data_IF_995826099436
#
_entry.id   IF_995826099436
#
_cell.length_a   1.000
_cell.length_b   1.000
_cell.length_c   1.000
_cell.angle_alpha   90.00
_cell.angle_beta   90.00
_cell.angle_gamma   90.00
#
_symmetry.space_group_name_H-M   'P 1'
#
loop_
_entity.id
_entity.type
_entity.pdbx_description
1 polymer ?
#
# COMPACT_ATOMS: atom_id res chain seq x y z
N UNK A 1 42.34 -10.26 -1.39
CA UNK A 1 41.00 -8.90 -1.89
C UNK A 1 40.28 -10.05 -2.69
N UNK A 2 39.35 -9.90 -2.25
CA UNK A 2 37.68 -10.42 -2.80
C UNK A 2 37.45 -9.35 -3.83
N UNK A 3 36.97 -9.69 -5.16
CA UNK A 3 36.71 -9.12 -6.18
C UNK A 3 35.53 -9.83 -6.88
N UNK A 4 34.20 -9.81 -6.78
CA UNK A 4 33.06 -10.32 -7.50
C UNK A 4 31.85 -9.25 -8.08
N UNK A 5 31.40 -10.18 -9.08
CA UNK A 5 30.33 -9.05 -9.99
C UNK A 5 29.02 -8.80 -8.96
N UNK A 6 28.56 -7.94 -9.27
CA UNK A 6 27.09 -8.15 -8.26
C UNK A 6 26.36 -6.74 -8.51
N UNK A 7 25.56 -6.12 -7.48
CA UNK A 7 24.68 -5.09 -7.66
C UNK A 7 23.79 -4.90 -6.61
N UNK A 8 24.70 -2.90 -6.13
CA UNK A 8 23.42 -2.38 -5.25
C UNK A 8 22.41 -1.92 -5.36
N UNK A 9 21.22 -2.60 -4.50
CA UNK A 9 20.23 -1.26 -5.11
C UNK A 9 20.07 -0.25 -4.19
N UNK A 10 20.20 0.57 -5.50
CA UNK A 10 19.85 2.32 -5.23
C UNK A 10 18.85 2.74 -5.00
N UNK A 11 18.33 3.27 -4.06
CA UNK A 11 17.07 3.43 -3.84
C UNK A 11 17.30 5.19 -3.21
N UNK A 12 18.21 6.20 -4.05
CA UNK A 12 18.28 7.24 -3.26
C UNK A 12 17.45 8.33 -4.51
N UNK A 13 16.25 9.19 -4.50
CA UNK A 13 16.03 9.92 -5.16
C UNK A 13 14.78 9.19 -6.10
N UNK A 14 14.68 9.64 -7.13
CA UNK A 14 13.92 9.61 -8.49
C UNK A 14 13.95 8.11 -8.71
N UNK A 15 14.65 7.47 -9.10
CA UNK A 15 15.31 5.87 -9.52
C UNK A 15 15.31 4.96 -8.19
N UNK A 16 14.84 3.71 -8.37
CA UNK A 16 15.07 2.79 -8.33
C UNK A 16 15.55 1.29 -8.89
N UNK A 17 17.01 1.15 -8.93
CA UNK A 17 17.97 0.23 -9.62
C UNK A 17 18.89 -0.22 -9.27
N UNK A 18 19.08 -1.69 -9.49
CA UNK A 18 19.80 -2.63 -9.24
C UNK A 18 21.15 -1.87 -9.98
N UNK A 19 22.31 -0.70 -9.05
CA UNK A 19 23.35 -0.33 -10.08
C UNK A 19 24.61 -1.97 -10.29
N UNK A 20 24.79 -2.12 -11.37
CA UNK A 20 25.68 -3.55 -11.33
C UNK A 20 27.46 -2.77 -10.80
N UNK A 21 27.99 -3.78 -10.84
CA UNK A 21 29.46 -3.49 -10.66
C UNK A 21 30.39 -4.82 -10.25
N UNK A 22 31.35 -4.48 -9.53
CA UNK A 22 32.36 -5.23 -9.38
C UNK A 22 32.33 -4.51 -7.17
N UNK A 23 32.57 -5.84 -7.01
CA UNK A 23 32.70 -5.78 -5.13
C UNK A 23 33.64 -5.94 -5.05
N UNK A 24 34.83 -5.01 -4.00
CA UNK A 24 35.81 -4.99 -4.04
C UNK A 24 35.63 -4.73 -2.40
N UNK A 25 36.35 -6.29 -1.59
CA UNK A 25 36.37 -6.44 -0.33
C UNK A 25 37.88 -5.71 0.25
N UNK A 26 37.95 -4.84 0.74
CA UNK A 26 39.72 -4.57 1.93
C UNK A 26 39.48 -5.12 3.06
N UNK A 27 40.30 -4.71 3.43
CA UNK A 27 40.44 -4.96 5.20
C UNK A 27 39.68 -3.69 5.64
N UNK A 28 39.28 -2.55 5.03
CA UNK A 28 38.59 -1.60 6.15
C UNK A 28 37.37 -1.58 5.50
N UNK A 29 37.02 -1.53 4.67
CA UNK A 29 35.62 -1.37 3.78
C UNK A 29 35.05 -2.42 2.56
N UNK A 30 33.79 -2.48 2.17
CA UNK A 30 33.54 -3.08 1.12
C UNK A 30 33.24 -2.02 0.11
N UNK A 31 33.56 -1.91 -1.14
CA UNK A 31 32.86 -0.99 -2.40
C UNK A 31 32.42 -1.56 -3.83
N UNK A 32 31.33 -1.03 -3.78
CA UNK A 32 31.05 -1.39 -5.23
C UNK A 32 31.21 -0.52 -6.43
N UNK A 33 32.52 -0.73 -7.37
CA UNK A 33 32.63 0.15 -8.08
C UNK A 33 32.48 -0.35 -9.82
N UNK A 34 32.19 1.03 -10.10
CA UNK A 34 31.52 0.77 -12.09
C UNK A 34 32.21 1.27 -12.68
N UNK A 35 33.33 0.26 -13.68
CA UNK A 35 34.00 0.78 -14.18
C UNK A 35 34.05 1.61 -15.38
N UNK A 36 32.78 1.11 -16.19
CA UNK A 36 32.91 1.97 -17.21
C UNK A 36 31.72 3.51 -17.05
N UNK A 37 31.72 3.90 -16.05
CA UNK A 37 31.15 5.44 -15.34
C UNK A 37 32.23 5.80 -13.99
N UNK A 38 33.87 5.03 -14.10
CA UNK A 38 34.54 5.44 -12.86
C UNK A 38 34.00 5.89 -11.92
N UNK A 39 32.84 5.62 -11.30
CA UNK A 39 32.14 5.46 -10.14
C UNK A 39 32.06 4.67 -9.42
N UNK A 40 31.84 4.93 -7.87
CA UNK A 40 31.61 4.14 -6.23
C UNK A 40 30.50 4.46 -5.97
N UNK A 41 29.41 3.36 -6.44
CA UNK A 41 27.95 3.08 -6.20
C UNK A 41 27.88 3.00 -4.77
N UNK A 42 28.75 2.45 -4.36
CA UNK A 42 28.43 1.97 -2.81
C UNK A 42 29.28 2.02 -2.19
N UNK A 43 29.79 2.08 -0.64
CA UNK A 43 30.58 2.23 0.18
C UNK A 43 30.63 1.77 1.65
N UNK A 44 30.89 1.01 2.91
CA UNK A 44 30.35 1.10 3.80
C UNK A 44 32.17 0.45 4.66
N UNK A 45 32.48 0.91 5.59
CA UNK A 45 33.33 0.90 6.30
C UNK A 45 32.83 -0.65 7.36
N UNK A 46 34.12 -1.61 7.55
CA UNK A 46 33.92 -2.92 7.97
C UNK A 46 33.31 -2.58 8.94
N UNK A 47 33.62 -1.75 9.85
CA UNK A 47 33.24 -1.40 11.03
C UNK A 47 31.86 -0.70 11.43
N UNK A 48 31.04 -0.42 10.53
CA UNK A 48 29.61 0.22 10.77
C UNK A 48 29.18 -0.88 10.54
N UNK A 49 29.48 -2.36 9.55
CA UNK A 49 28.47 -3.55 9.41
C UNK A 49 27.97 -4.19 10.73
N UNK A 50 27.05 -3.90 11.11
CA UNK A 50 25.85 -4.53 12.57
C UNK A 50 25.54 -5.89 12.44
N UNK A 51 25.21 -5.98 10.71
CA UNK A 51 24.48 -7.68 10.70
C UNK A 51 24.29 -8.05 9.51
N UNK A 52 24.13 -9.13 9.02
CA UNK A 52 24.23 -9.96 7.97
C UNK A 52 23.20 -10.66 7.78
N UNK A 53 22.35 -10.92 6.79
CA UNK A 53 21.09 -11.81 6.37
C UNK A 53 21.02 -11.76 4.45
N UNK A 54 20.69 -13.52 4.64
CA UNK A 54 20.61 -13.67 3.05
C UNK A 54 19.10 -14.09 2.77
N UNK A 55 18.85 -13.83 2.09
CA UNK A 55 16.68 -13.99 1.41
C UNK A 55 16.84 -14.21 0.36
N UNK A 56 16.08 -14.95 -0.36
CA UNK A 56 15.80 -15.31 -1.49
C UNK A 56 14.70 -14.52 -2.36
N UNK A 57 14.95 -13.68 -3.30
CA UNK A 57 14.06 -12.93 -3.70
C UNK A 57 13.82 -13.63 -5.31
N UNK A 58 12.07 -12.59 -5.91
CA UNK A 58 12.20 -12.70 -6.99
C UNK A 58 12.45 -12.21 -8.08
N UNK A 59 13.43 -13.01 -9.32
CA UNK A 59 13.92 -12.35 -10.24
C UNK A 59 13.39 -11.64 -10.82
N UNK A 60 13.65 -10.72 -11.49
CA UNK A 60 12.92 -10.11 -13.13
C UNK A 60 12.60 -10.93 -13.69
N UNK A 61 13.25 -12.27 -14.16
CA UNK A 61 12.57 -13.58 -14.59
C UNK A 61 11.69 -14.00 -14.48
N UNK A 62 10.63 -14.54 -14.58
CA UNK A 62 9.46 -15.23 -13.96
C UNK A 62 10.05 -16.85 -13.48
N UNK A 63 9.43 -17.23 -12.69
CA UNK A 63 10.16 -18.37 -11.76
C UNK A 63 11.77 -18.73 -11.44
N UNK A 64 12.47 -17.31 -11.76
CA UNK A 64 13.44 -17.38 -11.25
C UNK A 64 13.75 -16.88 -9.16
N UNK A 65 14.61 -17.30 -8.52
CA UNK A 65 14.71 -16.35 -7.39
C UNK A 65 16.29 -15.92 -7.35
N UNK A 66 16.40 -15.07 -6.86
CA UNK A 66 17.35 -13.96 -6.37
C UNK A 66 17.92 -14.54 -5.26
N UNK A 67 19.38 -14.72 -4.90
CA UNK A 67 19.89 -14.63 -3.31
C UNK A 67 20.32 -12.78 -3.57
N UNK A 68 20.00 -12.40 -2.14
CA UNK A 68 19.83 -11.17 -2.21
C UNK A 68 20.57 -11.46 -0.71
N UNK A 69 21.74 -10.65 -0.45
CA UNK A 69 22.46 -10.28 0.68
C UNK A 69 21.95 -8.97 1.16
N UNK A 70 21.78 -8.53 2.50
CA UNK A 70 20.91 -8.12 3.49
C UNK A 70 22.13 -7.56 4.35
N UNK A 71 22.75 -5.79 3.82
CA UNK A 71 23.50 -5.72 5.09
C UNK A 71 23.15 -4.63 6.24
N UNK A 72 23.05 -4.82 7.58
CA UNK A 72 22.52 -3.75 8.12
C UNK A 72 24.05 -3.01 8.84
N UNK A 73 23.73 -1.45 8.84
CA UNK A 73 24.74 -0.91 9.75
C UNK A 73 24.40 -0.75 10.87
N UNK A 74 24.99 0.52 11.56
CA UNK A 74 25.06 0.30 12.86
C UNK A 74 24.02 1.85 13.40
N UNK A 75 23.81 2.34 12.04
CA UNK A 75 22.51 3.43 11.93
C UNK A 75 21.20 2.37 11.78
N UNK A 76 21.16 0.93 11.73
CA UNK A 76 19.74 0.54 11.46
C UNK A 76 19.73 0.72 9.92
N UNK A 77 20.46 0.73 9.05
CA UNK A 77 20.01 1.55 7.72
C UNK A 77 20.15 0.10 7.18
N UNK A 78 19.79 -1.14 5.49
CA UNK A 78 19.50 -2.20 5.26
C UNK A 78 20.14 -1.33 3.84
N UNK A 79 21.21 -1.68 3.46
CA UNK A 79 21.82 -2.03 2.20
C UNK A 79 21.73 -3.42 1.60
N UNK A 80 20.70 -3.71 0.56
CA UNK A 80 20.19 -4.86 -0.31
C UNK A 80 21.70 -4.74 -1.80
N UNK A 81 22.34 -5.54 -1.17
CA UNK A 81 23.44 -6.49 -2.35
C UNK A 81 23.13 -7.74 -2.50
N UNK A 82 23.55 -7.79 -4.22
CA UNK A 82 23.10 -9.51 -4.87
C UNK A 82 24.98 -9.17 -5.71
N UNK A 83 25.03 -10.59 -5.46
CA UNK A 83 26.55 -11.02 -6.20
C UNK A 83 26.39 -12.12 -7.11
N UNK A 84 27.11 -12.51 -8.41
CA UNK A 84 26.91 -13.53 -8.60
C UNK A 84 27.20 -14.74 -7.59
N UNK A 85 28.04 -14.69 -6.74
CA UNK A 85 28.09 -15.21 -5.88
C UNK A 85 28.13 -14.75 -4.19
N UNK A 86 26.55 -14.54 -3.72
CA UNK A 86 26.46 -14.26 -2.36
C UNK A 86 26.76 -14.29 -1.05
N UNK A 87 27.10 -15.93 -1.20
CA UNK A 87 27.21 -16.35 0.07
C UNK A 87 28.77 -16.32 -0.32
N UNK A 88 29.53 -16.25 -1.14
CA UNK A 88 31.29 -15.99 -0.82
C UNK A 88 31.35 -14.91 -0.84
N UNK A 89 30.55 -14.13 -1.21
CA UNK A 89 30.99 -12.30 -0.88
C UNK A 89 30.52 -12.30 1.04
N UNK A 90 29.44 -12.59 1.45
CA UNK A 90 29.29 -12.86 2.78
C UNK A 90 29.95 -13.49 3.61
N UNK A 91 30.60 -14.67 3.30
CA UNK A 91 31.45 -15.37 4.38
C UNK A 91 32.87 -14.28 3.97
N UNK A 92 33.35 -13.67 2.83
CA UNK A 92 34.28 -13.36 2.99
C UNK A 92 34.61 -11.75 4.26
N UNK A 93 33.24 -11.52 3.92
CA UNK A 93 32.82 -10.02 5.10
C UNK A 93 33.07 -10.60 6.34
N UNK A 94 32.23 -12.02 6.66
CA UNK A 94 32.62 -12.24 8.34
C UNK A 94 34.00 -12.65 8.31
N UNK A 95 34.42 -13.09 7.23
CA UNK A 95 36.36 -13.46 7.77
C UNK A 95 37.21 -12.40 8.52
N UNK A 96 36.41 -11.64 7.31
CA UNK A 96 37.34 -10.11 7.18
C UNK A 96 37.03 -9.63 8.53
N UNK A 97 36.00 -9.10 9.18
CA UNK A 97 35.20 -9.25 10.40
C UNK A 97 35.90 -10.09 12.00
N UNK A 98 36.04 -10.94 11.60
CA UNK A 98 36.37 -11.92 12.47
C UNK A 98 38.74 -10.99 12.78
N UNK A 99 38.90 -11.28 11.62
CA UNK A 99 40.53 -10.70 11.41
C UNK A 99 40.70 -9.39 12.21
N UNK A 100 39.79 -8.41 12.28
CA UNK A 100 39.65 -7.61 13.18
C UNK A 100 39.11 -7.40 14.37
N UNK A 101 39.09 -8.32 14.75
CA UNK A 101 38.02 -8.71 16.42
C UNK A 101 36.76 -7.76 16.61
N UNK A 102 35.92 -7.74 15.30
CA UNK A 102 34.37 -7.40 15.03
C UNK A 102 33.54 -8.66 15.30
N UNK A 103 32.44 -8.88 15.79
CA UNK A 103 31.45 -9.75 15.74
C UNK A 103 30.30 -9.23 14.82
N UNK A 104 29.61 -10.11 14.19
CA UNK A 104 27.73 -9.74 13.77
C UNK A 104 26.77 -9.66 14.41
N UNK A 105 26.00 -9.17 15.14
CA UNK A 105 24.25 -9.42 15.84
C UNK A 105 24.34 -10.93 15.44
N UNK A 106 23.92 -11.68 15.76
CA UNK A 106 23.12 -13.01 15.74
C UNK A 106 21.82 -13.09 15.74
N UNK A 107 21.18 -12.89 14.48
CA UNK A 107 20.05 -13.36 14.15
C UNK A 107 19.18 -11.35 14.71
N UNK A 108 19.42 -10.21 13.66
CA UNK A 108 18.94 -9.14 13.85
C UNK A 108 17.16 -9.86 13.61
N UNK A 109 16.75 -9.48 14.34
CA UNK A 109 15.07 -9.51 13.82
C UNK A 109 14.39 -8.76 12.82
N UNK A 110 14.89 -8.88 11.69
CA UNK A 110 14.69 -8.82 10.12
C UNK A 110 12.98 -8.69 10.78
N UNK A 111 12.87 -7.31 11.10
CA UNK A 111 11.02 -6.94 11.02
C UNK A 111 11.31 -7.03 9.53
N UNK A 112 9.76 -7.20 8.99
CA UNK A 112 9.47 -7.41 7.54
C UNK A 112 9.92 -5.76 6.92
N UNK A 113 11.29 -5.48 6.30
CA UNK A 113 11.58 -4.40 5.86
C UNK A 113 10.94 -4.62 4.40
N UNK A 114 9.68 -5.39 3.99
CA UNK A 114 9.07 -4.11 3.09
C UNK A 114 9.19 -3.15 3.30
N UNK A 115 9.79 -2.63 2.37
CA UNK A 115 9.82 -0.97 2.12
C UNK A 115 8.77 -0.28 2.60
N UNK A 116 8.73 0.59 3.44
CA UNK A 116 7.75 1.78 3.13
C UNK A 116 8.23 2.59 4.66
N UNK A 117 8.24 4.26 4.28
CA UNK A 117 8.31 4.29 6.02
C UNK A 117 7.15 4.39 6.80
N UNK A 118 7.09 3.77 7.98
CA UNK A 118 6.08 3.64 8.87
C UNK A 118 6.16 5.20 9.68
N UNK A 119 6.90 6.04 9.01
CA UNK A 119 7.20 7.59 9.73
C UNK A 119 5.86 8.31 9.62
N UNK A 120 4.85 7.91 8.66
CA UNK A 120 3.54 8.73 8.98
C UNK A 120 2.32 8.47 9.16
N UNK A 121 2.64 7.45 10.33
CA UNK A 121 1.57 7.05 10.74
C UNK A 121 1.55 7.65 12.05
N UNK A 122 0.12 8.03 11.98
CA UNK A 122 -0.20 9.04 13.28
C UNK A 122 -0.30 8.01 14.87
N UNK A 123 -0.26 8.40 16.06
CA UNK A 123 -0.34 7.48 17.32
C UNK A 123 -1.72 6.70 17.45
N UNK A 124 -1.64 5.32 17.26
CA UNK A 124 -2.77 4.73 17.45
C UNK A 124 -3.54 4.34 16.18
N UNK A 125 -2.52 4.90 14.85
CA UNK A 125 -3.13 4.49 13.64
C UNK A 125 -2.30 3.09 13.11
N UNK A 126 -3.48 2.19 12.64
CA UNK A 126 -2.66 0.79 12.46
C UNK A 126 -2.87 0.22 10.85
N UNK A 127 -2.32 -0.09 9.85
CA UNK A 127 -1.89 -1.01 8.55
C UNK A 127 -2.80 -1.68 8.53
N UNK A 128 -4.08 -1.63 7.93
CA UNK A 128 -4.81 -2.94 7.76
C UNK A 128 -4.81 -3.78 6.58
N UNK A 129 -4.78 -2.88 5.40
CA UNK A 129 -4.33 -3.55 3.84
C UNK A 129 -3.16 -2.82 3.03
N UNK A 130 -2.60 -3.06 2.49
CA UNK A 130 -1.15 -2.80 1.74
C UNK A 130 -1.29 -2.79 0.48
N UNK A 131 -1.03 -2.32 -0.32
CA UNK A 131 -0.38 -2.44 -2.14
C UNK A 131 0.86 -2.09 -1.91
N UNK A 132 1.32 -2.89 -2.78
CA UNK A 132 3.04 -2.56 -3.10
C UNK A 132 3.26 -1.93 -4.65
N UNK A 133 2.45 -1.93 -5.19
CA UNK A 133 2.64 -1.63 -7.04
C UNK A 133 1.10 -0.47 -7.09
N UNK A 134 0.78 1.04 -6.88
CA UNK A 134 -0.46 1.06 -7.18
C UNK A 134 0.01 2.51 -7.41
N UNK A 135 -0.01 2.70 -8.98
CA UNK A 135 -0.29 3.81 -9.79
C UNK A 135 -1.16 4.83 -9.09
N UNK A 136 -1.20 6.35 -8.87
CA UNK A 136 -2.52 7.02 -8.43
C UNK A 136 -2.42 7.88 -9.91
N UNK A 137 -3.54 8.51 -9.90
CA UNK A 137 -3.80 9.47 -10.92
C UNK A 137 -3.83 10.80 -10.39
N UNK A 138 -2.62 11.79 -10.14
CA UNK A 138 -2.16 12.49 -9.39
C UNK A 138 -3.19 14.03 -10.44
N UNK A 139 -3.96 14.48 -9.86
CA UNK A 139 -4.42 15.79 -10.70
C UNK A 139 -3.29 16.75 -11.09
N UNK A 140 -3.77 17.43 -11.86
CA UNK A 140 -2.86 18.64 -12.55
C UNK A 140 -2.78 19.87 -11.50
N UNK A 141 -1.77 19.64 -10.63
CA UNK A 141 -0.80 20.73 -10.02
C UNK A 141 0.43 21.11 -10.90
N UNK A 142 0.72 21.95 -11.40
CA UNK A 142 1.83 22.77 -12.46
C UNK A 142 2.17 22.05 -13.42
N UNK A 143 1.39 20.62 -13.77
CA UNK A 143 1.23 20.19 -15.06
C UNK A 143 0.12 20.32 -16.02
N UNK A 144 0.42 20.16 -17.25
CA UNK A 144 -0.92 20.52 -18.10
C UNK A 144 -1.92 19.64 -17.95
N UNK A 145 -1.71 18.59 -17.85
CA UNK A 145 -2.90 17.31 -17.66
C UNK A 145 -2.41 16.48 -16.22
N UNK A 146 -3.21 15.17 -16.41
CA UNK A 146 -3.60 14.54 -14.91
C UNK A 146 -2.56 13.44 -15.19
N UNK A 147 -1.70 13.39 -14.54
CA UNK A 147 -0.27 11.99 -14.61
C UNK A 147 -0.63 11.10 -13.54
N UNK A 148 -0.29 9.97 -14.13
CA UNK A 148 -0.14 8.38 -13.63
C UNK A 148 1.29 7.97 -13.04
N UNK A 149 1.22 8.16 -11.13
CA UNK A 149 2.44 8.51 -10.80
C UNK A 149 2.29 7.27 -9.65
N UNK A 150 3.57 6.39 -9.96
CA UNK A 150 3.83 5.44 -9.07
C UNK A 150 4.07 5.64 -7.60
N UNK A 151 3.70 4.26 -6.61
CA UNK A 151 3.95 4.47 -5.85
C UNK A 151 3.07 3.20 -4.80
N UNK A 152 2.28 3.31 -3.68
CA UNK A 152 1.98 2.26 -2.69
C UNK A 152 0.53 2.74 -1.73
N UNK A 153 -0.31 2.16 -1.87
CA UNK A 153 -1.54 2.60 -1.43
C UNK A 153 -1.30 1.84 -0.18
N UNK A 154 -2.40 2.38 1.15
CA UNK A 154 -2.17 1.83 1.82
C UNK A 154 -3.55 2.16 2.76
N UNK A 155 -4.32 1.14 3.43
CA UNK A 155 -5.71 1.26 3.99
C UNK A 155 -5.02 1.16 5.75
N UNK A 156 -5.60 2.53 6.15
CA UNK A 156 -5.70 2.19 7.86
C UNK A 156 -6.69 2.20 8.32
N UNK A 157 -6.78 1.99 9.87
CA UNK A 157 -7.90 1.81 10.56
C UNK A 157 -8.52 3.57 10.45
N UNK A 158 -7.92 4.45 10.17
CA UNK A 158 -8.14 5.52 10.50
C UNK A 158 -8.28 6.67 8.84
N UNK A 159 -7.52 6.26 7.99
CA UNK A 159 -7.40 6.13 6.83
C UNK A 159 -7.02 5.58 5.32
N UNK A 160 -7.67 6.29 4.27
CA UNK A 160 -6.55 5.65 3.16
C UNK A 160 -5.80 6.31 2.35
N UNK A 161 -4.26 5.95 2.16
CA UNK A 161 -3.50 7.14 1.89
C UNK A 161 -2.52 6.56 0.70
N UNK A 162 -2.11 7.32 0.14
CA UNK A 162 -0.93 6.97 -1.00
C UNK A 162 0.28 7.70 -0.50
N UNK A 163 1.02 6.89 -0.62
CA UNK A 163 2.34 7.58 -0.81
C UNK A 163 3.49 7.15 -2.14
N UNK A 164 3.96 8.58 -2.07
CA UNK A 164 4.61 8.75 -3.42
C UNK A 164 6.35 8.63 -3.58
N UNK A 165 6.83 7.57 -4.22
CA UNK A 165 8.36 6.92 -3.53
C UNK A 165 8.95 7.84 -4.34
N UNK A 166 9.03 8.91 -4.56
CA UNK A 166 10.16 9.99 -5.60
C UNK A 166 10.36 10.82 -4.48
N UNK A 167 8.92 11.61 -4.06
CA UNK A 167 9.57 12.85 -3.01
C UNK A 167 9.58 12.21 -1.60
N UNK A 168 9.50 10.59 -1.39
CA UNK A 168 9.12 10.26 -0.29
C UNK A 168 7.98 11.03 0.77
N UNK A 169 6.68 11.46 0.47
CA UNK A 169 5.50 12.30 0.91
C UNK A 169 4.49 11.08 0.61
N UNK A 170 3.84 11.95 1.00
CA UNK A 170 1.84 11.39 0.78
C UNK A 170 1.35 12.56 0.25
N UNK A 171 0.64 12.00 -0.85
CA UNK A 171 0.46 13.07 -2.10
C UNK A 171 -1.41 12.82 -2.19
N UNK A 172 -1.62 11.79 -1.73
CA UNK A 172 -2.73 11.74 -1.32
C UNK A 172 -3.45 10.99 -0.02
N UNK A 173 -4.54 11.56 0.65
CA UNK A 173 -4.91 10.80 2.16
C UNK A 173 -6.62 10.99 2.04
N UNK A 174 -7.69 10.09 1.95
CA UNK A 174 -8.58 10.58 2.61
C UNK A 174 -8.74 9.74 3.89
N UNK A 175 -9.66 10.28 4.87
CA UNK A 175 -10.25 9.51 5.98
C UNK A 175 -11.11 8.80 5.76
N UNK A 176 -11.08 7.45 5.95
CA UNK A 176 -11.97 6.50 6.21
C UNK A 176 -13.29 7.02 5.97
N UNK A 177 -13.88 7.38 6.84
CA UNK A 177 -15.08 8.17 7.35
C UNK A 177 -15.62 8.91 6.15
N UNK A 178 -15.13 9.32 5.27
CA UNK A 178 -15.29 10.17 4.11
C UNK A 178 -15.50 9.58 2.85
N UNK A 179 -15.03 8.40 2.65
CA UNK A 179 -15.43 7.36 1.36
C UNK A 179 -16.64 7.20 1.49
N UNK A 180 -17.33 7.61 0.10
CA UNK A 180 -18.52 7.09 0.06
C UNK A 180 -18.96 6.31 -0.58
N UNK A 181 -18.28 5.70 -1.97
CA UNK A 181 -18.21 4.30 -2.38
C UNK A 181 -17.26 4.20 -3.27
N UNK A 182 -16.91 2.88 -3.64
CA UNK A 182 -15.86 2.33 -4.41
C UNK A 182 -15.87 1.69 -5.57
N UNK A 183 -15.85 2.26 -7.01
CA UNK A 183 -16.07 1.38 -8.07
C UNK A 183 -15.07 0.91 -8.91
N UNK A 184 -14.91 0.01 -10.07
CA UNK A 184 -14.37 0.03 -11.02
C UNK A 184 -14.50 -0.30 -11.79
N UNK A 185 -13.59 0.18 -12.92
CA UNK A 185 -13.50 0.50 -14.06
C UNK A 185 -12.79 -0.07 -14.93
N UNK A 186 -12.64 -0.39 -16.69
CA UNK A 186 -12.17 -0.80 -17.15
C UNK A 186 -11.69 0.46 -18.06
N UNK A 187 -10.18 1.04 -18.10
CA UNK A 187 -9.97 2.20 -18.49
C UNK A 187 -8.12 1.44 -19.42
N UNK A 188 -8.12 2.59 -20.45
CA UNK A 188 -6.68 2.87 -20.93
C UNK A 188 -5.75 3.73 -20.38
N UNK A 189 -5.19 3.38 -20.01
CA UNK A 189 -3.98 3.66 -18.88
C UNK A 189 -2.88 4.68 -19.63
N UNK A 190 -2.58 4.59 -21.23
CA UNK A 190 -2.09 4.91 -22.03
C UNK A 190 -1.92 5.05 -23.75
N UNK A 191 -2.21 5.96 -24.27
CA UNK A 191 -1.97 5.54 -26.14
C UNK A 191 -2.62 4.61 -26.92
N UNK A 192 -3.04 4.96 -28.52
CA UNK A 192 -3.85 4.24 -28.86
C UNK A 192 -3.87 2.38 -28.58
N UNK A 193 -2.41 1.66 -28.58
CA UNK A 193 -2.49 0.61 -28.19
C UNK A 193 -2.48 -0.35 -27.03
N UNK A 194 -2.49 0.85 -25.78
CA UNK A 194 -2.60 -0.11 -24.31
C UNK A 194 -3.90 -1.20 -24.24
N UNK A 195 -3.66 -2.22 -23.58
CA UNK A 195 -4.47 -2.97 -22.97
C UNK A 195 -5.47 -1.74 -22.09
N UNK A 196 -6.90 -2.31 -21.95
CA UNK A 196 -7.56 -2.01 -20.31
C UNK A 196 -6.91 -2.72 -19.52
N UNK A 197 -6.87 -1.88 -18.58
CA UNK A 197 -6.61 -1.99 -17.55
C UNK A 197 -7.68 -1.68 -16.29
N UNK A 198 -8.04 -2.56 -15.12
CA UNK A 198 -9.08 -2.31 -14.22
C UNK A 198 -8.39 -1.50 -13.27
N UNK A 199 -8.98 -0.24 -12.83
CA UNK A 199 -8.79 0.87 -12.35
C UNK A 199 -9.97 0.81 -11.69
N UNK A 200 -9.53 1.42 -10.12
CA UNK A 200 -9.89 1.17 -8.38
C UNK A 200 -10.23 2.92 -8.35
N UNK A 201 -11.67 3.00 -9.09
CA UNK A 201 -12.59 4.82 -8.28
C UNK A 201 -12.48 4.75 -6.84
N UNK A 202 -11.91 5.52 -6.04
CA UNK A 202 -12.74 5.96 -4.98
C UNK A 202 -13.52 7.18 -4.81
N UNK A 203 -14.31 7.27 -4.34
CA UNK A 203 -15.23 8.25 -4.44
C UNK A 203 -15.82 8.53 -3.00
N UNK A 204 -15.45 9.96 -2.78
CA UNK A 204 -14.97 10.29 -1.37
C UNK A 204 -15.64 11.95 -1.06
N UNK A 205 -16.23 12.55 0.14
CA UNK A 205 -16.50 13.70 0.02
C UNK A 205 -15.96 14.57 0.70
N UNK A 206 -15.37 15.98 -0.09
CA UNK A 206 -14.98 17.03 0.80
C UNK A 206 -15.78 18.19 0.68
N UNK A 207 -15.34 18.70 1.34
CA UNK A 207 -16.14 20.27 1.22
C UNK A 207 -17.88 19.96 1.18
N UNK A 208 -18.54 18.66 1.62
CA UNK A 208 -19.89 18.96 0.75
C UNK A 208 -19.88 18.26 -1.15
N UNK A 209 -18.60 18.49 -1.58
CA UNK A 209 -18.45 18.03 -3.15
C UNK A 209 -17.63 16.61 -3.19
N UNK A 210 -18.40 15.82 -3.88
CA UNK A 210 -18.02 14.24 -4.54
C UNK A 210 -16.69 14.19 -5.17
N UNK A 211 -15.46 13.99 -5.08
CA UNK A 211 -13.95 14.11 -6.08
C UNK A 211 -13.88 12.48 -5.93
N UNK A 212 -13.16 12.17 -7.19
CA UNK A 212 -12.96 10.91 -7.53
C UNK A 212 -11.25 11.09 -6.65
N UNK A 213 -10.47 9.66 -6.33
CA UNK A 213 -9.12 9.55 -6.59
C UNK A 213 -9.30 8.06 -7.60
N UNK A 214 -8.58 8.27 -8.59
CA UNK A 214 -8.31 6.61 -9.57
C UNK A 214 -6.76 5.98 -9.30
N UNK A 215 -7.23 4.71 -8.85
CA UNK A 215 -5.83 4.04 -9.11
C UNK A 215 -5.75 2.85 -9.86
N UNK A 216 -4.68 2.03 -10.47
CA UNK A 216 -4.08 1.35 -10.95
C UNK A 216 -3.35 0.79 -10.50
N UNK A 217 -3.90 -1.03 -9.99
CA UNK A 217 -2.70 -1.89 -9.52
C UNK A 217 -2.54 -3.40 -10.06
N UNK A 218 -2.73 -3.22 -11.50
CA UNK A 218 -3.14 -4.85 -11.72
C UNK A 218 -3.90 -5.97 -10.92
N UNK A 219 -3.47 -6.77 -10.84
CA UNK A 219 -3.90 -7.91 -10.38
C UNK A 219 -4.70 -7.91 -8.57
N UNK A 220 -3.98 -6.39 -8.15
CA UNK A 220 -4.55 -6.39 -6.82
C UNK A 220 -5.80 -5.60 -6.77
N UNK A 221 -6.49 -5.27 -7.93
CA UNK A 221 -7.77 -4.17 -7.60
C UNK A 221 -8.80 -4.91 -7.13
N UNK A 222 -8.96 -6.12 -7.03
CA UNK A 222 -10.46 -6.77 -6.77
C UNK A 222 -10.00 -6.66 -5.12
N UNK A 223 -8.84 -7.55 -4.37
CA UNK A 223 -8.74 -6.98 -3.37
C UNK A 223 -8.58 -5.89 -2.81
N UNK A 224 -8.59 -4.53 -3.43
CA UNK A 224 -9.14 -3.70 -3.09
C UNK A 224 -10.24 -2.93 -2.91
N UNK A 225 -10.66 -3.33 -4.20
CA UNK A 225 -12.33 -3.13 -4.18
C UNK A 225 -13.03 -3.88 -2.90
N UNK A 226 -12.75 -5.01 -2.67
CA UNK A 226 -12.97 -6.03 -1.52
C UNK A 226 -12.91 -5.24 0.02
N UNK A 227 -11.76 -5.05 0.04
CA UNK A 227 -11.18 -4.23 1.14
C UNK A 227 -12.13 -2.72 1.61
N UNK A 228 -11.99 -2.05 0.78
CA UNK A 228 -12.86 -0.78 0.72
C UNK A 228 -14.45 -1.11 1.20
N UNK A 229 -14.64 -2.09 0.46
CA UNK A 229 -16.39 -2.21 0.63
C UNK A 229 -16.66 -2.86 1.90
N UNK A 230 -15.42 -3.41 2.37
CA UNK A 230 -15.95 -3.42 3.85
C UNK A 230 -15.87 -2.68 4.77
N UNK A 231 -15.28 -1.51 4.59
CA UNK A 231 -15.44 0.11 5.49
C UNK A 231 -16.51 0.37 4.85
N UNK A 232 -16.93 0.87 3.83
CA UNK A 232 -17.74 1.28 3.19
C UNK A 232 -19.33 0.68 3.68
N UNK A 233 -19.35 -0.89 3.83
CA UNK A 233 -20.45 -1.06 4.07
C UNK A 233 -20.37 -1.62 5.45
N UNK A 234 -19.35 -1.07 6.29
CA UNK A 234 -18.97 -1.55 8.07
C UNK A 234 -19.73 0.00 8.42
N UNK A 235 -19.67 1.18 7.27
CA UNK A 235 -20.20 2.44 7.56
C UNK A 235 -21.53 2.69 7.61
N UNK A 236 -22.35 1.51 6.16
CA UNK A 236 -23.53 1.42 6.68
C UNK A 236 -23.72 0.28 8.10
N UNK A 237 -23.38 0.89 9.25
CA UNK A 237 -24.32 0.94 10.58
C UNK A 237 -25.46 1.34 9.63
N UNK A 238 -26.49 0.43 9.59
CA UNK A 238 -27.91 1.31 9.22
C UNK A 238 -28.15 1.35 10.62
N UNK A 239 -28.20 3.53 10.54
CA UNK A 239 -28.41 4.06 11.76
C UNK A 239 -29.48 3.29 12.72
N UNK A 240 -29.24 2.70 13.94
CA UNK A 240 -29.88 1.74 14.64
C UNK A 240 -30.55 2.99 15.57
N UNK A 241 -31.85 2.93 15.58
CA UNK A 241 -32.82 3.91 16.04
C UNK A 241 -33.71 2.79 17.17
N UNK A 242 -34.23 3.65 17.48
CA UNK A 242 -35.12 2.68 18.93
C UNK A 242 -36.31 2.58 18.12
N UNK A 243 -37.49 1.69 18.66
CA UNK A 243 -38.72 1.30 18.38
C UNK A 243 -39.77 2.43 19.17
N UNK A 244 -40.01 3.33 18.81
CA UNK A 244 -40.88 4.53 19.42
C UNK A 244 -41.87 4.12 20.32
N UNK A 245 -42.36 3.16 20.67
CA UNK A 245 -43.44 1.91 21.18
C UNK A 245 -42.61 1.39 21.64
N UNK A 246 -41.27 0.68 21.22
CA UNK A 246 -41.09 -0.31 22.36
C UNK A 246 -39.53 -0.07 22.98
N UNK A 247 -39.05 0.74 22.28
CA UNK A 247 -38.04 1.13 22.94
C UNK A 247 -36.68 0.17 22.50
N UNK A 248 -36.61 -0.71 21.74
CA UNK A 248 -35.92 -1.93 21.43
C UNK A 248 -35.00 -0.91 19.85
N UNK A 249 -33.68 -1.47 19.79
CA UNK A 249 -33.21 -1.44 18.65
C UNK A 249 -33.24 -1.87 17.56
N UNK A 250 -33.23 -0.98 16.57
CA UNK A 250 -33.39 -1.66 14.87
C UNK A 250 -33.02 -0.79 14.30
N UNK A 251 -32.47 -1.21 12.95
CA UNK A 251 -32.53 -0.16 12.21
C UNK A 251 -33.25 0.84 11.44
N UNK A 252 -33.02 1.94 11.03
CA UNK A 252 -33.75 2.76 10.92
C UNK A 252 -34.62 2.64 9.60
N UNK A 253 -34.16 2.14 8.67
CA UNK A 253 -34.82 1.83 7.21
C UNK A 253 -36.02 0.86 7.50
N UNK A 254 -35.80 -0.61 8.56
CA UNK A 254 -36.39 -1.19 8.74
C UNK A 254 -37.50 -0.93 9.77
N UNK A 255 -37.29 0.42 10.23
CA UNK A 255 -38.56 1.10 11.68
C UNK A 255 -39.51 1.56 10.52
N UNK A 256 -38.98 2.41 9.49
CA UNK A 256 -39.81 3.47 8.07
C UNK A 256 -40.25 2.82 7.32
N UNK A 257 -39.92 1.21 6.93
CA UNK A 257 -40.72 0.66 6.11
C UNK A 257 -41.54 -0.34 5.84
N UNK A 258 -40.79 -1.01 7.32
CA UNK A 258 -41.57 -1.96 7.18
C UNK A 258 -42.08 -2.17 8.90
N UNK A 259 -41.70 -1.57 10.03
CA UNK A 259 -42.09 -1.04 11.18
C UNK A 259 -41.40 -2.20 12.34
N UNK A 260 -41.79 -2.06 12.88
CA UNK A 260 -41.09 -2.90 14.44
C UNK A 260 -41.31 -4.16 14.36
N UNK A 261 -39.98 -5.37 14.21
CA UNK A 261 -40.66 -6.52 14.19
C UNK A 261 -41.06 -7.25 16.03
N UNK A 262 -40.69 -6.42 16.55
CA UNK A 262 -40.90 -6.74 17.91
C UNK A 262 -42.21 -6.55 18.45
N UNK A 263 -42.77 -5.60 18.38
CA UNK A 263 -43.97 -4.96 18.85
C UNK A 263 -45.06 -4.95 17.70
N UNK A 264 -45.07 -4.76 16.33
CA UNK A 264 -45.73 -4.74 15.67
C UNK A 264 -46.16 -2.83 15.10
N UNK A 265 -45.27 -2.20 15.52
CA UNK A 265 -45.43 -1.10 15.52
C UNK A 265 -45.08 -0.67 14.47
N UNK A 266 -46.04 0.33 13.22
CA UNK A 266 -46.09 0.80 12.02
C UNK A 266 -45.74 2.47 12.13
N UNK A 267 -44.67 2.53 10.88
CA UNK A 267 -44.39 3.99 10.92
C UNK A 267 -46.17 4.69 10.30
N UNK A 268 -45.38 6.19 10.32
CA UNK A 268 -46.77 6.84 9.88
C UNK A 268 -46.69 7.18 8.64
N UNK A 269 -45.35 7.05 8.17
CA UNK A 269 -45.39 7.09 6.57
C UNK A 269 -45.92 5.74 5.69
N UNK A 270 -45.76 4.26 6.13
CA UNK A 270 -46.42 3.02 5.79
C UNK A 270 -47.88 2.70 5.65
N UNK A 271 -48.39 3.14 6.80
CA UNK A 271 -49.22 3.37 7.71
C UNK A 271 -50.51 4.59 6.57
N UNK A 272 -49.86 5.55 5.62
CA UNK A 272 -50.28 6.88 4.84
C UNK A 272 -50.36 5.63 3.27
N UNK A 273 -49.33 5.22 3.05
CA UNK A 273 -49.58 4.50 1.84
C UNK A 273 -50.53 3.27 1.84
N UNK A 274 -50.85 2.81 3.12
CA UNK A 274 -51.92 1.37 3.29
C UNK A 274 -52.81 2.00 2.87
N UNK A 275 -53.39 3.14 3.16
CA UNK A 275 -54.17 3.73 3.46
C UNK A 275 -55.14 4.44 1.83
N UNK A 276 -53.47 4.97 0.92
CA UNK A 276 -53.93 5.85 0.17
C UNK A 276 -54.29 4.48 -0.92
N UNK A 277 -53.91 2.99 -0.61
CA UNK A 277 -53.50 2.27 -1.53
C UNK A 277 -55.36 1.51 -1.84
N UNK A 278 -55.81 1.46 -0.31
CA UNK A 278 -57.13 0.93 -0.13
C UNK A 278 -57.98 1.53 -1.10
N UNK A 279 -58.29 2.79 -0.76
CA UNK A 279 -58.67 4.03 -1.25
C UNK A 279 -58.77 3.95 -2.73
N UNK A 280 -57.96 3.72 -3.63
CA UNK A 280 -57.47 3.37 -5.09
C UNK A 280 -58.05 2.06 -5.17
N UNK A 281 -58.17 1.42 -4.74
CA UNK A 281 -58.70 0.10 -5.10
C UNK A 281 -60.14 0.02 -4.54
N UNK A 282 -60.80 0.92 -3.79
CA UNK A 282 -62.05 0.95 -3.62
C UNK A 282 -63.01 1.72 -4.95
N UNK A 283 -62.02 3.07 -5.56
CA UNK A 283 -62.18 3.51 -6.41
C UNK A 283 -62.45 3.17 -8.21
N UNK A 284 -61.51 1.80 -8.16
CA UNK A 284 -62.00 1.29 -9.17
C UNK A 284 -62.92 0.28 -9.05
N UNK A 285 -62.99 -0.52 -8.42
CA UNK A 285 -64.60 -1.37 -7.91
C UNK A 285 -65.97 -0.79 -7.97
N UNK A 286 -66.37 0.27 -7.98
CA UNK A 286 -67.02 0.92 -8.14
C UNK A 286 -67.73 1.66 -9.06
#
# INVERSE_FOLDING_TARGET
ALKVFGSHYYSKGIYNAWKPGYFYLTNKRLILYRQDFDEITFQIPLEEIKALVTREEAHFVKGKKKQVLYLIDKQERVHRLSAVETNQLKDAIVQNLETIGLSLEESPVLLEFEEIPIDFLIEGEEVTHRGKKVWYLAPASGIQQETWRPGHLYLTNKRLCWWYDFERKLVFEVPVDRIVSVNTEMRKTSGLDSKKEKMLDVVYSLNSAKTIASFSGGGQIDEWQEALNRIVSGKISEETETCPQCGKPAPAKELLEEGCSSCGWVSPGLKQKTENREQRTEKITA
#
